data_IF_592947582398
#
_entry.id   IF_592947582398
#
_cell.length_a   1.000
_cell.length_b   1.000
_cell.length_c   1.000
_cell.angle_alpha   90.00
_cell.angle_beta   90.00
_cell.angle_gamma   90.00
#
_symmetry.space_group_name_H-M   'P 1'
#
loop_
_entity.id
_entity.type
_entity.pdbx_description
1 polymer ?
#
# COMPACT_ATOMS: atom_id res chain seq x y z
N UNK A 1 -28.61 -31.99 1.29
CA UNK A 1 -28.77 -30.50 0.15
C UNK A 1 -29.35 -29.64 0.85
N UNK A 2 -30.62 -29.34 2.14
CA UNK A 2 -30.65 -28.29 2.71
C UNK A 2 -30.16 -27.74 3.89
N UNK A 3 -29.18 -29.02 4.39
CA UNK A 3 -28.15 -28.24 5.53
C UNK A 3 -27.20 -27.39 4.38
N UNK A 4 -26.94 -28.13 3.30
CA UNK A 4 -25.64 -27.35 2.42
C UNK A 4 -26.54 -25.83 2.75
N UNK A 5 -27.10 -25.88 2.12
CA UNK A 5 -28.10 -24.65 1.48
C UNK A 5 -28.13 -23.32 2.69
N UNK A 6 -28.42 -24.08 3.69
CA UNK A 6 -28.41 -23.05 4.60
C UNK A 6 -27.36 -22.37 5.47
N UNK A 7 -26.20 -24.11 5.47
CA UNK A 7 -24.69 -22.96 5.90
C UNK A 7 -24.18 -21.93 4.59
N UNK A 8 -24.30 -22.48 3.44
CA UNK A 8 -23.74 -20.93 2.11
C UNK A 8 -24.78 -20.03 2.57
N UNK A 9 -26.26 -19.81 3.19
CA UNK A 9 -26.92 -18.63 3.33
C UNK A 9 -26.26 -18.32 4.67
N UNK A 10 -26.08 -18.78 5.62
CA UNK A 10 -25.00 -18.15 6.91
C UNK A 10 -24.23 -17.47 6.84
N UNK A 11 -23.32 -18.18 6.21
CA UNK A 11 -21.67 -17.62 5.87
C UNK A 11 -22.12 -16.30 4.90
N UNK A 12 -22.94 -16.46 4.20
CA UNK A 12 -23.44 -14.91 3.54
C UNK A 12 -23.67 -13.96 3.99
N UNK A 13 -24.57 -14.25 5.24
CA UNK A 13 -25.16 -12.94 6.37
C UNK A 13 -24.14 -12.67 7.06
N UNK A 14 -22.63 -13.89 7.25
CA UNK A 14 -21.89 -14.00 8.57
C UNK A 14 -20.89 -13.01 7.92
N UNK A 15 -20.22 -12.68 6.50
CA UNK A 15 -19.85 -12.16 5.39
C UNK A 15 -20.30 -10.57 5.71
N UNK A 16 -21.90 -10.38 5.64
CA UNK A 16 -21.92 -9.07 5.12
C UNK A 16 -22.10 -8.58 6.66
N UNK A 17 -22.31 -9.12 7.97
CA UNK A 17 -22.06 -8.41 9.35
C UNK A 17 -20.44 -8.23 9.28
N UNK A 18 -19.60 -9.03 9.26
CA UNK A 18 -18.59 -8.80 9.32
C UNK A 18 -18.04 -7.72 8.67
N UNK A 19 -18.61 -7.51 6.76
CA UNK A 19 -18.02 -6.32 5.96
C UNK A 19 -18.42 -5.07 6.71
N UNK A 20 -19.52 -5.08 7.53
CA UNK A 20 -20.07 -3.76 7.93
C UNK A 20 -19.43 -3.39 9.87
N UNK A 21 -19.58 -4.01 10.34
CA UNK A 21 -19.16 -4.56 11.65
C UNK A 21 -17.24 -3.80 11.78
N UNK A 22 -16.85 -4.97 10.85
CA UNK A 22 -15.91 -5.18 11.59
C UNK A 22 -14.48 -3.64 11.11
N UNK A 23 -14.86 -2.59 9.50
CA UNK A 23 -14.34 -1.75 9.26
C UNK A 23 -14.64 -0.75 9.84
N UNK A 24 -15.82 -0.82 10.47
CA UNK A 24 -16.64 0.57 11.79
C UNK A 24 -15.44 0.70 12.99
N UNK A 25 -15.51 -0.65 13.17
CA UNK A 25 -14.29 -0.59 14.92
C UNK A 25 -13.12 -0.13 14.10
N UNK A 26 -12.16 -0.80 13.17
CA UNK A 26 -11.28 0.30 12.66
C UNK A 26 -10.95 1.00 12.14
N UNK A 27 -12.20 1.73 11.67
CA UNK A 27 -12.40 3.39 11.42
C UNK A 27 -12.85 3.85 12.98
N UNK A 28 -13.37 3.47 13.72
CA UNK A 28 -13.48 4.29 15.26
C UNK A 28 -12.42 3.86 15.79
N UNK A 29 -11.25 3.16 15.88
CA UNK A 29 -10.09 2.75 16.84
C UNK A 29 -8.77 3.82 15.88
N UNK A 30 -9.07 4.07 14.04
CA UNK A 30 -8.63 5.72 13.73
C UNK A 30 -8.52 6.54 14.17
N UNK A 31 -9.82 6.64 14.31
CA UNK A 31 -10.23 8.28 14.84
C UNK A 31 -9.91 8.71 16.28
N UNK A 32 -10.17 7.68 17.30
CA UNK A 32 -9.27 7.73 18.71
C UNK A 32 -7.97 7.94 18.88
N UNK A 33 -7.13 7.38 17.74
CA UNK A 33 -5.84 6.86 17.66
C UNK A 33 -5.12 8.45 16.99
N UNK A 34 -5.92 9.57 16.38
CA UNK A 34 -5.70 10.47 15.71
C UNK A 34 -4.84 9.95 14.44
N UNK A 35 -4.91 8.53 14.35
CA UNK A 35 -4.30 8.40 12.48
C UNK A 35 -5.38 8.75 11.27
N UNK A 36 -6.50 9.21 11.69
CA UNK A 36 -7.28 9.41 10.56
C UNK A 36 -8.46 10.51 11.10
N UNK A 37 -8.83 11.53 10.15
CA UNK A 37 -9.97 12.77 10.73
C UNK A 37 -11.15 11.82 10.33
N UNK A 38 -12.27 13.13 10.31
CA UNK A 38 -13.54 12.11 10.37
C UNK A 38 -13.62 11.82 8.97
N UNK A 39 -13.59 12.68 7.78
CA UNK A 39 -13.64 12.33 6.56
C UNK A 39 -12.87 10.88 6.08
N UNK A 40 -11.36 10.92 6.59
CA UNK A 40 -10.73 9.75 6.21
C UNK A 40 -11.12 8.01 6.64
N UNK A 41 -11.73 8.23 7.91
CA UNK A 41 -12.71 7.54 8.58
C UNK A 41 -13.87 7.00 8.28
N UNK A 42 -14.60 7.97 7.63
CA UNK A 42 -15.79 7.35 6.95
C UNK A 42 -15.37 6.92 5.59
N UNK A 43 -14.38 7.44 4.34
CA UNK A 43 -13.89 6.63 3.30
C UNK A 43 -13.47 5.09 3.54
N UNK A 44 -12.31 5.38 4.65
CA UNK A 44 -11.74 4.18 5.11
C UNK A 44 -12.39 2.78 5.21
N UNK A 45 -13.72 3.59 6.04
CA UNK A 45 -14.99 2.88 6.38
C UNK A 45 -15.48 1.91 4.70
N UNK A 46 -15.75 2.90 4.05
CA UNK A 46 -16.43 2.29 2.86
C UNK A 46 -15.72 1.34 2.05
N UNK A 47 -14.16 1.84 1.61
CA UNK A 47 -13.11 0.79 1.38
C UNK A 47 -12.93 -0.17 2.20
N UNK A 48 -12.70 -0.29 3.57
CA UNK A 48 -12.81 -1.77 3.94
C UNK A 48 -13.84 -2.18 3.97
N UNK A 49 -14.96 -1.76 4.27
CA UNK A 49 -16.15 -2.44 3.85
C UNK A 49 -16.39 -3.34 2.28
N UNK A 50 -15.79 -2.69 1.22
CA UNK A 50 -15.51 -2.88 -0.09
C UNK A 50 -14.90 -4.78 0.13
N UNK A 51 -13.24 -4.06 0.68
CA UNK A 51 -12.62 -5.22 0.85
C UNK A 51 -13.01 -6.38 1.99
N UNK A 52 -13.60 -6.05 2.72
CA UNK A 52 -14.16 -7.59 3.52
C UNK A 52 -15.38 -7.84 2.86
N UNK A 53 -16.11 -7.31 2.10
CA UNK A 53 -17.16 -7.58 1.65
C UNK A 53 -16.54 -8.48 -0.11
N UNK A 54 -15.19 -8.10 -0.17
CA UNK A 54 -14.74 -8.95 -1.72
C UNK A 54 -13.84 -10.54 -1.32
N UNK A 55 -13.14 -10.28 -0.43
CA UNK A 55 -12.41 -11.06 -0.09
C UNK A 55 -11.88 -10.49 1.73
N UNK A 56 -11.97 -11.85 2.67
CA UNK A 56 -11.82 -11.25 4.10
C UNK A 56 -9.79 -11.41 4.26
N UNK A 57 -8.97 -11.60 3.32
CA UNK A 57 -7.43 -11.70 2.89
C UNK A 57 -7.17 -10.35 2.57
N UNK A 58 -7.92 -9.27 1.75
CA UNK A 58 -7.69 -8.03 1.13
C UNK A 58 -7.47 -6.96 3.00
N UNK A 59 -8.73 -7.38 3.85
CA UNK A 59 -8.74 -6.77 4.94
C UNK A 59 -7.74 -6.68 6.19
N UNK A 60 -6.74 -7.86 5.70
CA UNK A 60 -5.36 -8.57 6.71
C UNK A 60 -4.22 -7.45 5.47
N UNK A 61 -4.28 -7.84 4.72
CA UNK A 61 -2.99 -6.67 3.62
C UNK A 61 -3.62 -5.09 3.82
N UNK A 62 -4.69 -4.69 4.00
CA UNK A 62 -4.94 -3.20 4.49
C UNK A 62 -4.96 -2.72 5.62
N UNK A 63 -5.40 -3.76 6.61
CA UNK A 63 -4.88 -3.42 8.32
C UNK A 63 -2.80 -3.46 8.50
N UNK A 64 -1.95 -4.28 7.56
CA UNK A 64 -0.80 -4.35 7.56
C UNK A 64 -0.38 -3.06 6.95
N UNK A 65 -0.69 -2.28 5.46
CA UNK A 65 -0.31 -1.02 5.39
C UNK A 65 -0.88 -0.34 6.64
N UNK A 66 -1.91 0.44 6.65
CA UNK A 66 -2.38 1.49 7.46
C UNK A 66 -1.74 0.95 9.13
N UNK A 67 -1.71 -0.07 9.94
CA UNK A 67 -0.92 -0.10 11.03
C UNK A 67 0.62 -0.13 11.11
N UNK A 68 0.89 -1.23 9.98
CA UNK A 68 2.48 -1.11 10.29
C UNK A 68 3.03 0.71 9.95
N UNK A 69 2.22 1.50 8.38
CA UNK A 69 2.12 2.61 8.06
C UNK A 69 2.49 3.96 8.85
N UNK A 70 1.56 3.76 9.43
CA UNK A 70 0.93 4.61 11.07
C UNK A 70 1.94 4.53 11.82
N UNK A 71 2.63 3.33 12.45
CA UNK A 71 3.97 2.84 13.45
C UNK A 71 5.06 3.74 12.84
N UNK A 72 4.98 3.36 11.42
CA UNK A 72 6.34 3.83 11.24
C UNK A 72 6.70 5.79 11.13
N UNK A 73 5.43 6.01 10.55
CA UNK A 73 5.03 7.71 10.12
C UNK A 73 5.37 7.81 11.70
N UNK A 74 5.09 7.39 13.11
CA UNK A 74 5.32 8.22 14.28
C UNK A 74 6.65 7.83 15.06
N UNK A 75 7.31 6.70 13.91
CA UNK A 75 8.76 6.78 14.74
C UNK A 75 9.76 7.67 13.68
N UNK A 76 9.36 8.25 12.37
CA UNK A 76 10.09 9.18 11.84
C UNK A 76 9.37 10.62 12.26
N UNK A 77 8.05 10.82 12.46
CA UNK A 77 8.15 11.85 12.79
C UNK A 77 8.95 12.97 13.24
N UNK A 78 9.54 12.70 14.71
CA UNK A 78 10.43 13.59 15.41
C UNK A 78 11.85 13.69 14.43
N UNK A 79 12.17 12.89 13.69
CA UNK A 79 13.40 13.55 12.44
C UNK A 79 13.02 13.98 11.38
N UNK A 80 11.63 13.85 10.79
CA UNK A 80 10.78 14.57 9.36
C UNK A 80 10.99 16.85 9.79
N UNK A 81 10.13 16.56 11.17
CA UNK A 81 10.04 17.98 11.46
C UNK A 81 11.92 18.76 11.23
N UNK A 82 12.73 18.31 11.13
CA UNK A 82 13.95 18.67 11.72
C UNK A 82 14.78 18.73 9.90
N UNK A 83 13.39 17.93 8.98
CA UNK A 83 14.36 17.97 7.81
C UNK A 83 13.34 18.35 6.47
N UNK A 84 12.09 18.99 6.83
CA UNK A 84 10.86 19.29 6.00
C UNK A 84 10.31 20.61 6.58
N UNK A 85 10.22 21.68 5.92
CA UNK A 85 9.68 23.09 6.21
C UNK A 85 7.90 22.90 6.52
N UNK A 86 7.83 21.94 5.58
CA UNK A 86 6.20 21.62 5.33
C UNK A 86 5.76 20.77 6.28
N UNK A 87 6.64 19.81 6.98
CA UNK A 87 5.83 18.53 7.46
C UNK A 87 5.17 19.11 9.07
N UNK A 88 3.85 18.65 8.70
CA UNK A 88 3.00 19.28 10.24
C UNK A 88 2.81 17.75 11.18
N UNK A 89 3.69 17.93 12.46
CA UNK A 89 3.80 16.90 13.55
C UNK A 89 1.81 16.67 13.70
N UNK A 90 1.83 15.14 13.75
CA UNK A 90 0.48 15.01 14.46
C UNK A 90 -0.68 14.89 12.76
N UNK A 91 0.04 15.21 11.73
CA UNK A 91 -1.23 15.13 10.81
C UNK A 91 -2.24 14.34 10.79
N UNK A 92 -3.45 14.40 10.39
CA UNK A 92 -4.33 12.96 10.69
C UNK A 92 -4.19 12.74 8.98
N UNK A 93 -4.74 11.78 8.40
CA UNK A 93 -5.01 11.00 7.37
C UNK A 93 -6.27 11.40 6.77
N UNK A 94 -6.27 12.15 6.11
CA UNK A 94 -8.10 12.59 5.54
C UNK A 94 -8.19 11.96 4.03
N UNK A 95 -9.51 12.45 3.59
CA UNK A 95 -10.07 10.95 3.06
C UNK A 95 -9.49 11.20 1.49
N UNK A 96 -8.47 12.66 0.74
CA UNK A 96 -7.67 12.76 -0.03
C UNK A 96 -6.83 11.54 0.01
N UNK A 97 -6.26 11.24 1.13
CA UNK A 97 -4.64 10.62 1.25
C UNK A 97 -5.71 9.23 1.28
N UNK A 98 -6.51 8.86 1.91
CA UNK A 98 -7.52 7.46 2.00
C UNK A 98 -7.70 7.12 0.11
N UNK A 99 -8.41 7.68 -0.81
CA UNK A 99 -8.50 7.71 -1.52
C UNK A 99 -7.64 7.30 -2.82
N UNK A 100 -6.12 8.03 -2.60
CA UNK A 100 -4.90 7.87 -3.45
C UNK A 100 -4.67 6.51 -2.74
N UNK A 101 -4.31 6.14 -1.98
CA UNK A 101 -3.88 4.67 -1.08
C UNK A 101 -4.87 3.90 -1.50
N UNK A 102 -6.02 4.10 -1.41
CA UNK A 102 -6.92 2.85 -1.49
C UNK A 102 -7.57 2.84 -2.88
N UNK A 103 -7.80 3.84 -3.74
CA UNK A 103 -8.77 3.89 -4.82
C UNK A 103 -8.49 2.59 -5.59
N UNK A 104 -6.89 1.95 -6.32
CA UNK A 104 -6.59 0.99 -6.81
C UNK A 104 -6.97 0.02 -6.25
N UNK A 105 -6.87 -0.76 -4.94
CA UNK A 105 -7.35 -1.47 -4.09
C UNK A 105 -8.40 -1.80 -4.19
N UNK A 106 -9.65 -0.78 -4.21
CA UNK A 106 -10.84 -0.43 -4.03
C UNK A 106 -10.96 -1.28 -5.46
N UNK A 107 -11.16 -0.49 -6.17
CA UNK A 107 -11.36 -1.09 -8.17
C UNK A 107 -10.80 -2.33 -8.29
N UNK A 108 -9.85 -3.07 -7.85
CA UNK A 108 -9.17 -4.64 -7.55
C UNK A 108 -10.81 -5.08 -6.71
N UNK A 109 -11.09 -5.12 -5.91
CA UNK A 109 -11.83 -5.26 -5.17
C UNK A 109 -13.61 -5.44 -5.90
N UNK A 110 -14.02 -4.38 -6.43
CA UNK A 110 -14.69 -4.51 -7.08
C UNK A 110 -15.08 -5.58 -8.33
N UNK A 111 -13.75 -5.54 -9.02
CA UNK A 111 -13.15 -6.76 -10.15
C UNK A 111 -12.92 -7.42 -10.07
N UNK A 112 -12.45 -7.87 -8.72
CA UNK A 112 -12.65 -9.59 -7.86
C UNK A 112 -14.20 -9.67 -7.71
N UNK A 113 -15.23 -8.89 -7.00
CA UNK A 113 -16.27 -9.43 -7.09
C UNK A 113 -17.32 -10.14 -8.15
N UNK A 114 -16.48 -9.42 -9.55
CA UNK A 114 -17.52 -9.83 -11.09
C UNK A 114 -16.59 -11.03 -11.23
N UNK A 115 -15.58 -11.39 -10.95
CA UNK A 115 -14.52 -12.59 -11.56
C UNK A 115 -15.28 -13.63 -10.94
N UNK A 116 -14.75 -13.38 -9.29
CA UNK A 116 -14.85 -14.66 -8.46
C UNK A 116 -16.57 -15.02 -8.22
N UNK A 117 -17.38 -14.44 -8.89
CA UNK A 117 -19.08 -14.76 -8.92
C UNK A 117 -19.41 -16.07 -7.32
N UNK A 118 -20.08 -15.39 -6.03
CA UNK A 118 -19.97 -16.18 -5.44
C UNK A 118 -20.45 -17.69 -5.61
N UNK A 119 -20.51 -18.81 -4.69
CA UNK A 119 -20.54 -18.57 -3.36
C UNK A 119 -18.99 -19.14 -2.73
N UNK A 120 -18.27 -19.11 -3.18
CA UNK A 120 -16.72 -19.12 -2.31
C UNK A 120 -15.78 -17.97 -3.03
N UNK A 121 -15.39 -17.17 -1.99
CA UNK A 121 -15.30 -15.43 -2.32
C UNK A 121 -13.76 -15.72 -1.50
N UNK A 122 -12.93 -16.04 -0.83
CA UNK A 122 -11.63 -16.81 0.07
C UNK A 122 -11.18 -17.63 -1.08
N UNK A 123 -10.33 -17.42 -2.04
CA UNK A 123 -9.21 -18.03 -2.84
C UNK A 123 -8.23 -18.12 -2.74
N UNK A 124 -7.54 -19.51 -2.63
CA UNK A 124 -5.95 -19.23 -2.52
C UNK A 124 -5.81 -19.03 -4.29
N UNK A 125 -4.22 -18.11 -3.89
CA UNK A 125 -3.57 -17.58 -5.58
C UNK A 125 -3.36 -18.66 -6.23
N UNK A 126 -4.28 -19.24 -6.83
CA UNK A 126 -3.75 -20.05 -7.80
C UNK A 126 -4.37 -19.80 -9.76
N UNK A 127 -3.07 -19.04 -10.11
CA UNK A 127 -3.42 -19.04 -11.90
C UNK A 127 -3.65 -19.62 -12.59
N UNK A 128 -3.86 -21.12 -12.65
CA UNK A 128 -4.05 -22.19 -13.47
C UNK A 128 -5.67 -22.44 -12.89
N UNK A 129 -6.04 -22.62 -11.75
CA UNK A 129 -7.46 -23.08 -11.62
C UNK A 129 -8.19 -21.97 -11.54
N UNK A 130 -7.72 -20.86 -11.22
CA UNK A 130 -8.44 -19.29 -11.19
C UNK A 130 -7.81 -17.83 -11.86
N UNK A 131 -7.60 -18.11 -12.92
CA UNK A 131 -6.73 -16.81 -13.39
C UNK A 131 -6.76 -15.33 -12.99
N UNK A 132 -8.13 -15.09 -13.29
CA UNK A 132 -8.89 -13.82 -13.40
C UNK A 132 -9.39 -13.56 -11.68
N UNK A 133 -9.48 -14.15 -10.70
CA UNK A 133 -9.31 -13.74 -9.41
C UNK A 133 -8.12 -13.53 -8.67
N UNK A 134 -6.79 -14.89 -8.84
CA UNK A 134 -5.92 -14.73 -8.62
C UNK A 134 -4.86 -13.17 -9.17
N UNK A 135 -5.40 -13.19 -10.19
CA UNK A 135 -4.69 -12.05 -10.71
C UNK A 135 -5.09 -10.84 -10.34
N UNK A 136 -5.83 -10.14 -10.19
CA UNK A 136 -7.32 -9.15 -9.03
C UNK A 136 -6.26 -9.43 -7.85
N UNK A 137 -6.30 -10.37 -7.25
CA UNK A 137 -6.04 -10.68 -5.98
C UNK A 137 -4.41 -9.78 -5.69
N UNK A 138 -3.81 -10.41 -6.73
CA UNK A 138 -2.09 -10.07 -6.90
C UNK A 138 -1.84 -8.84 -7.30
N UNK A 139 -3.12 -8.41 -7.91
CA UNK A 139 -3.01 -6.20 -8.13
C UNK A 139 -3.40 -5.68 -6.83
N UNK A 140 -4.49 -6.14 -6.61
CA UNK A 140 -4.57 -5.30 -4.97
C UNK A 140 -3.83 -5.48 -3.92
N UNK A 141 -3.20 -6.71 -3.84
CA UNK A 141 -1.91 -6.99 -2.79
C UNK A 141 -0.42 -5.95 -3.53
N UNK A 142 -0.10 -5.94 -4.88
CA UNK A 142 0.52 -4.79 -4.99
C UNK A 142 0.56 -3.42 -5.05
N UNK A 143 -1.13 -3.05 -4.98
CA UNK A 143 -1.85 -1.42 -4.67
C UNK A 143 -1.20 -1.44 -3.33
N UNK A 144 -1.58 -2.05 -1.77
CA UNK A 144 -1.58 -1.96 -0.63
C UNK A 144 0.18 -1.67 -0.49
N UNK A 145 0.76 -2.72 -1.33
CA UNK A 145 2.14 -3.05 -1.08
C UNK A 145 3.02 -1.74 -1.46
N UNK A 146 2.55 -1.61 -2.35
CA UNK A 146 3.31 -0.20 -2.94
C UNK A 146 3.01 0.94 -2.22
N UNK A 147 1.82 1.09 -2.00
CA UNK A 147 2.01 2.33 -0.77
C UNK A 147 2.44 2.21 0.99
N UNK A 148 2.75 1.26 1.22
CA UNK A 148 3.30 0.88 2.24
C UNK A 148 4.47 0.78 2.15
N UNK A 149 5.48 -0.12 1.30
CA UNK A 149 6.65 0.37 0.91
C UNK A 149 6.99 1.85 0.50
N UNK A 150 6.32 2.52 0.04
CA UNK A 150 6.70 3.60 -0.32
C UNK A 150 6.82 4.52 0.95
N UNK A 151 5.66 4.22 1.80
CA UNK A 151 5.72 5.16 3.20
C UNK A 151 6.81 4.37 4.42
N UNK A 152 6.98 3.54 4.08
CA UNK A 152 8.60 2.73 4.85
C UNK A 152 9.95 3.52 4.24
N UNK A 153 9.76 3.72 2.93
CA UNK A 153 10.98 4.29 2.44
C UNK A 153 11.07 5.70 2.73
N UNK A 154 10.13 6.38 2.25
CA UNK A 154 10.18 7.53 3.01
C UNK A 154 10.14 8.45 4.50
N UNK A 155 9.71 7.51 5.28
CA UNK A 155 9.57 7.33 6.78
C UNK A 155 11.05 6.97 7.71
N UNK A 156 11.43 5.44 6.98
CA UNK A 156 12.76 4.99 7.88
C UNK A 156 13.93 5.36 7.02
N UNK A 157 13.72 5.64 5.71
CA UNK A 157 14.90 6.34 4.96
C UNK A 157 15.35 7.32 5.18
N UNK A 158 14.59 8.42 5.39
CA UNK A 158 14.37 9.68 6.20
C UNK A 158 14.96 9.66 7.71
N UNK A 159 14.51 8.61 8.72
CA UNK A 159 15.21 9.01 9.73
C UNK A 159 16.48 8.35 9.74
N UNK A 160 16.85 6.96 8.97
CA UNK A 160 17.42 6.05 9.29
C UNK A 160 18.84 6.27 8.19
N UNK A 161 18.73 6.73 7.22
CA UNK A 161 19.74 6.80 6.22
C UNK A 161 20.92 6.95 6.42
N UNK A 162 21.86 5.71 6.05
CA UNK A 162 23.47 6.59 6.55
C UNK A 162 23.58 6.79 5.28
N UNK A 163 23.98 8.64 5.11
CA UNK A 163 24.63 9.56 4.91
C UNK A 163 23.58 10.44 3.82
N UNK A 164 24.22 10.84 2.72
CA UNK A 164 22.86 11.69 1.79
C UNK A 164 22.46 10.65 1.15
N UNK A 165 20.80 10.71 0.44
CA UNK A 165 20.12 10.13 -0.34
C UNK A 165 20.95 10.92 -1.56
N UNK A 166 20.66 9.27 -2.98
CA UNK A 166 20.60 9.63 -4.02
C UNK A 166 19.55 10.00 -4.61
N UNK A 167 19.42 11.45 -5.92
CA UNK A 167 18.34 11.37 -6.46
C UNK A 167 18.25 10.01 -7.58
N UNK A 168 17.04 9.89 -7.62
CA UNK A 168 17.29 8.36 -8.89
C UNK A 168 17.37 8.54 -10.20
N UNK A 169 17.16 9.80 -10.40
CA UNK A 169 17.99 10.21 -11.84
C UNK A 169 19.24 10.85 -11.55
N UNK A 170 19.70 10.05 -12.11
CA UNK A 170 21.56 10.98 -12.44
C UNK A 170 22.48 10.08 -11.04
N UNK A 171 21.22 9.93 -10.19
CA UNK A 171 22.37 9.42 -8.97
C UNK A 171 23.00 10.68 -7.86
N UNK A 172 23.16 11.85 -8.29
CA UNK A 172 23.61 12.90 -7.18
C UNK A 172 23.66 12.82 -6.25
N UNK A 173 23.61 13.28 -5.14
CA UNK A 173 23.49 13.01 -3.82
C UNK A 173 22.83 15.01 -3.46
N UNK A 174 21.52 14.51 -3.01
CA UNK A 174 20.65 15.59 -2.43
C UNK A 174 20.47 15.63 -0.97
N UNK A 175 19.93 16.94 -0.46
CA UNK A 175 19.59 16.64 0.87
C UNK A 175 18.15 16.13 0.99
N UNK A 176 18.26 14.96 2.35
CA UNK A 176 17.19 14.39 2.61
C UNK A 176 16.08 15.14 2.63
N UNK A 177 14.70 14.75 2.31
CA UNK A 177 13.28 15.35 2.07
C UNK A 177 13.29 15.73 0.76
N UNK A 178 14.09 15.95 -0.19
CA UNK A 178 14.07 16.10 -1.61
C UNK A 178 13.06 14.96 -2.14
N UNK A 179 12.29 15.38 -3.09
CA UNK A 179 11.54 14.52 -3.83
C UNK A 179 12.33 13.54 -4.91
N UNK A 180 11.97 12.24 -4.56
CA UNK A 180 12.92 10.87 -5.63
C UNK A 180 14.23 11.15 -5.00
N UNK A 181 14.96 11.63 -4.08
CA UNK A 181 15.42 11.06 -2.98
C UNK A 181 15.25 9.46 -2.89
N UNK A 182 16.59 8.86 -3.33
CA UNK A 182 16.59 7.13 -2.91
C UNK A 182 17.99 6.95 -1.86
N UNK A 183 17.87 6.14 -0.65
CA UNK A 183 18.61 5.40 -0.07
C UNK A 183 18.85 3.99 0.04
N UNK A 184 19.61 3.28 0.59
CA UNK A 184 20.01 1.86 0.73
C UNK A 184 19.01 1.36 1.63
N UNK A 185 18.98 2.08 2.68
CA UNK A 185 18.28 1.87 3.58
C UNK A 185 16.77 1.99 3.54
N UNK A 186 16.20 3.37 2.99
CA UNK A 186 14.96 3.00 2.47
C UNK A 186 14.30 2.38 1.54
N UNK A 187 15.10 1.80 0.65
CA UNK A 187 15.19 0.47 -0.56
C UNK A 187 14.97 -0.83 0.46
N UNK A 188 15.51 -0.90 1.39
CA UNK A 188 15.50 -2.08 2.02
C UNK A 188 13.97 -2.15 2.63
N UNK A 189 13.54 -0.71 3.25
CA UNK A 189 12.21 -0.43 4.19
C UNK A 189 11.27 -0.60 3.35
N UNK A 190 11.32 -0.76 1.99
CA UNK A 190 10.14 -0.32 1.02
C UNK A 190 10.02 -2.27 0.60
N UNK A 191 10.88 -2.92 0.80
CA UNK A 191 10.82 -4.28 0.34
C UNK A 191 10.10 -4.88 1.86
N UNK A 192 11.26 -4.51 2.96
CA UNK A 192 10.12 -4.82 4.06
C UNK A 192 8.70 -4.19 4.53
N UNK A 193 8.44 -3.14 4.32
CA UNK A 193 7.34 -2.83 4.21
C UNK A 193 5.59 -3.59 3.10
N UNK A 194 6.41 -3.59 1.99
CA UNK A 194 5.80 -4.47 1.13
C UNK A 194 5.50 -6.21 1.39
N UNK A 195 6.46 -6.09 2.65
CA UNK A 195 6.69 -8.31 2.67
C UNK A 195 5.78 -8.15 3.96
N UNK A 196 5.79 -7.27 4.70
CA UNK A 196 4.48 -7.28 6.22
C UNK A 196 3.41 -7.54 5.13
N UNK A 197 3.07 -6.74 3.83
CA UNK A 197 1.66 -6.84 3.61
C UNK A 197 1.03 -8.04 3.12
N UNK A 198 2.27 -8.48 2.07
CA UNK A 198 2.37 -10.06 1.59
C UNK A 198 2.18 -11.19 2.83
N UNK A 199 2.77 -10.77 4.09
CA UNK A 199 2.85 -12.30 4.84
C UNK A 199 1.58 -11.81 5.57
N UNK A 200 0.85 -10.38 5.85
CA UNK A 200 -0.88 -10.65 6.09
C UNK A 200 -1.74 -11.27 5.52
N UNK A 201 -1.38 -10.93 4.10
CA UNK A 201 -2.27 -11.75 3.33
C UNK A 201 -2.47 -13.10 3.43
N UNK A 202 -0.99 -13.86 3.77
CA UNK A 202 -0.77 -14.79 3.30
C UNK A 202 -1.11 -15.66 4.75
N UNK A 203 -1.32 -14.92 5.83
CA UNK A 203 -1.60 -15.39 7.17
C UNK A 203 -3.39 -15.67 6.97
N UNK A 204 -3.78 -14.65 6.47
CA UNK A 204 -5.31 -14.68 6.43
C UNK A 204 -5.74 -15.93 5.56
N UNK A 205 -5.14 -15.83 4.05
CA UNK A 205 -4.82 -16.72 3.39
C UNK A 205 -5.02 -18.26 3.95
N UNK A 206 -4.22 -18.75 4.75
CA UNK A 206 -4.10 -19.86 5.88
C UNK A 206 -5.09 -19.73 6.96
N UNK A 207 -5.80 -18.52 7.14
CA UNK A 207 -6.95 -18.61 8.11
C UNK A 207 -8.37 -18.72 7.68
N UNK A 208 -8.26 -18.59 6.61
CA UNK A 208 -9.61 -18.18 5.60
C UNK A 208 -10.14 -19.02 4.49
N UNK A 209 -9.00 -19.61 4.13
CA UNK A 209 -9.20 -20.34 2.67
C UNK A 209 -9.64 -21.84 3.47
N UNK A 210 -10.24 -22.74 2.54
CA UNK A 210 -10.41 -24.15 2.90
C UNK A 210 -8.84 -25.02 2.81
N UNK A 211 -8.71 -25.93 3.68
CA UNK A 211 -7.29 -26.85 4.08
C UNK A 211 -7.41 -27.16 2.35
N UNK A 212 -8.19 -28.21 1.61
CA UNK A 212 -8.32 -29.02 0.50
C UNK A 212 -8.11 -28.27 -0.45
N UNK A 213 -8.37 -26.69 -0.89
CA UNK A 213 -7.89 -25.74 -1.57
C UNK A 213 -6.72 -25.11 -1.31
N UNK A 214 -6.23 -24.97 -0.24
CA UNK A 214 -4.93 -24.88 -0.13
C UNK A 214 -3.85 -26.04 -0.47
N UNK A 215 -3.81 -27.10 0.24
CA UNK A 215 -3.52 -28.39 -0.23
C UNK A 215 -2.98 -28.09 -2.46
N UNK A 216 -4.44 -28.20 -2.62
CA UNK A 216 -4.30 -28.12 -3.99
C UNK A 216 -3.21 -27.31 -4.90
N UNK A 217 -3.10 -25.90 -4.12
CA UNK A 217 -3.26 -24.39 -4.52
C UNK A 217 -1.42 -24.58 -4.73
N UNK A 218 -0.84 -23.84 -5.22
CA UNK A 218 0.96 -23.63 -5.35
C UNK A 218 1.37 -23.29 -4.00
N UNK A 219 2.34 -22.55 -3.38
CA UNK A 219 3.32 -22.42 -2.32
C UNK A 219 2.75 -21.03 -2.52
N UNK A 220 2.45 -20.72 -1.34
CA UNK A 220 1.30 -19.22 -1.00
C UNK A 220 2.33 -18.37 -0.88
N UNK A 221 2.77 -19.09 0.16
CA UNK A 221 3.96 -18.44 1.08
C UNK A 221 5.07 -17.17 0.62
N UNK A 222 6.02 -18.08 -0.51
CA UNK A 222 7.05 -17.24 -1.40
C UNK A 222 6.45 -16.68 -2.34
N UNK A 223 5.01 -17.14 -3.22
CA UNK A 223 4.83 -16.51 -3.97
C UNK A 223 4.13 -14.84 -3.16
N UNK A 224 3.42 -15.00 -1.95
CA UNK A 224 2.55 -13.71 -1.99
C UNK A 224 3.57 -12.90 -0.59
N UNK A 225 4.82 -13.05 -0.09
CA UNK A 225 5.83 -12.63 0.05
C UNK A 225 6.66 -11.80 -0.78
N UNK A 226 7.20 -12.48 -1.90
CA UNK A 226 7.90 -11.95 -2.69
C UNK A 226 7.39 -11.00 -3.65
N UNK A 227 6.28 -11.21 -3.76
CA UNK A 227 4.93 -10.32 -4.78
C UNK A 227 4.81 -8.64 -3.74
N UNK A 228 4.37 -8.86 -2.20
CA UNK A 228 4.65 -8.03 -1.18
C UNK A 228 5.49 -7.26 -1.80
N UNK A 229 6.84 -8.22 -1.08
CA UNK A 229 8.20 -7.20 -1.60
C UNK A 229 8.78 -6.74 -2.86
N UNK A 230 8.46 -7.38 -3.76
CA UNK A 230 8.57 -7.00 -5.34
C UNK A 230 7.59 -5.64 -4.88
N UNK A 231 6.18 -5.71 -5.10
CA UNK A 231 5.42 -4.23 -5.41
C UNK A 231 5.81 -3.20 -3.84
N UNK A 232 6.34 -3.50 -2.76
CA UNK A 232 6.95 -2.40 -1.88
C UNK A 232 8.48 -1.67 -2.78
N UNK A 233 8.85 -2.54 -3.31
CA UNK A 233 10.01 -1.95 -3.88
C UNK A 233 9.84 -1.03 -4.99
N UNK A 234 9.30 -1.91 -6.44
CA UNK A 234 8.53 -1.20 -7.57
C UNK A 234 7.90 0.13 -7.49
N UNK A 235 6.69 -0.50 -6.68
CA UNK A 235 6.21 1.27 -5.85
C UNK A 235 6.81 2.34 -5.16
N UNK A 236 8.21 2.11 -4.50
CA UNK A 236 9.01 3.54 -4.10
C UNK A 236 9.77 3.46 -5.07
N UNK A 237 10.09 2.92 -6.23
CA UNK A 237 11.10 3.36 -7.12
C UNK A 237 9.61 4.28 -8.13
N UNK A 238 8.94 3.96 -8.64
CA UNK A 238 7.96 4.32 -9.81
C UNK A 238 7.94 5.93 -9.11
N UNK A 239 7.53 5.52 -7.42
CA UNK A 239 6.85 6.87 -6.43
C UNK A 239 8.54 8.26 -6.74
N UNK A 240 9.82 7.74 -6.66
CA UNK A 240 10.55 8.27 -6.62
C UNK A 240 10.85 8.61 -7.62
N UNK A 241 10.58 7.47 -8.94
CA UNK A 241 10.96 8.35 -10.17
C UNK A 241 10.03 9.64 -10.83
N UNK A 242 8.30 9.67 -10.56
CA UNK A 242 7.31 10.37 -10.10
C UNK A 242 7.67 11.76 -9.51
N UNK A 243 8.07 11.82 -8.09
CA UNK A 243 8.89 12.73 -7.41
C UNK A 243 10.24 13.03 -8.37
N UNK A 244 11.27 12.83 -8.47
CA UNK A 244 12.05 13.42 -9.13
C UNK A 244 11.85 14.01 -10.32
N UNK A 245 10.63 14.13 -11.13
CA UNK A 245 10.58 14.63 -12.39
C UNK A 245 9.29 15.24 -12.28
N UNK A 246 8.11 14.89 -11.46
CA UNK A 246 7.05 15.66 -11.64
C UNK A 246 6.34 16.27 -10.24
N UNK A 247 7.54 16.45 -9.05
CA UNK A 247 7.31 16.75 -8.03
C UNK A 247 8.27 18.14 -7.85
N UNK A 248 7.75 19.26 -7.55
CA UNK A 248 8.69 20.22 -7.39
C UNK A 248 9.42 19.93 -5.94
N UNK A 249 10.91 20.23 -5.72
CA UNK A 249 11.84 20.39 -4.42
C UNK A 249 12.70 21.22 -4.60
N UNK A 250 12.56 22.18 -3.66
CA UNK A 250 13.73 22.94 -3.56
C UNK A 250 14.36 23.30 -1.88
N UNK A 251 15.31 23.51 -1.88
CA UNK A 251 16.00 24.02 -0.87
C UNK A 251 16.52 25.60 -0.16
N UNK A 252 15.24 25.52 1.29
CA UNK A 252 15.28 27.23 1.45
C UNK A 252 16.92 27.19 2.33
N UNK A 253 17.46 28.52 1.72
CA UNK A 253 18.50 28.78 2.35
C UNK A 253 18.45 29.07 3.74
N UNK A 254 17.62 29.72 3.91
CA UNK A 254 17.04 30.94 5.27
C UNK A 254 17.24 29.07 6.19
N UNK A 255 16.04 28.57 6.32
CA UNK A 255 16.16 27.28 6.90
C UNK A 255 16.56 26.24 6.58
N UNK A 256 17.65 26.67 5.91
CA UNK A 256 18.28 24.86 5.50
C UNK A 256 17.60 23.61 5.21
N UNK A 257 16.54 23.75 5.01
CA UNK A 257 15.24 23.10 4.75
C UNK A 257 14.90 22.30 3.16
N UNK A 258 14.66 21.01 3.17
CA UNK A 258 13.78 21.70 1.53
C UNK A 258 12.43 21.72 1.79
N UNK A 259 11.80 22.20 0.90
CA UNK A 259 9.98 22.78 0.68
C UNK A 259 9.85 22.27 -0.66
N UNK A 260 8.12 22.27 -0.69
CA UNK A 260 7.99 21.76 -2.06
C UNK A 260 6.84 23.15 -2.57
N UNK A 261 7.73 24.07 -2.04
CA UNK A 261 7.24 25.53 -2.70
C UNK A 261 8.09 26.57 -3.23
N UNK A 262 7.93 27.06 -4.57
CA UNK A 262 8.97 27.70 -4.86
C UNK A 262 8.79 29.48 -4.78
N UNK A 263 10.12 29.86 -4.14
CA UNK A 263 10.11 31.11 -3.70
C UNK A 263 11.46 32.02 -3.99
N UNK A 264 11.69 33.23 -3.29
CA UNK A 264 12.79 34.14 -3.50
C UNK A 264 14.00 33.66 -2.89
N UNK A 265 14.40 32.86 -2.08
CA UNK A 265 15.35 32.34 -1.53
C UNK A 265 15.41 30.47 -1.17
N UNK A 266 15.12 30.23 -3.08
CA UNK A 266 14.41 28.92 -2.58
C UNK A 266 15.26 28.57 -3.92
N UNK A 267 16.56 27.67 -3.36
CA UNK A 267 17.27 26.98 -4.95
C UNK A 267 16.57 25.73 -5.02
N UNK A 268 16.13 25.57 -6.65
CA UNK A 268 15.57 24.67 -7.12
C UNK A 268 16.04 22.90 -7.16
N UNK A 269 16.20 21.60 -6.54
CA UNK A 269 16.42 20.70 -6.68
C UNK A 269 16.31 19.65 -7.57
N UNK A 270 14.77 19.71 -8.39
CA UNK A 270 14.11 18.60 -8.71
C UNK A 270 13.22 18.76 -9.16
N UNK A 271 12.55 17.76 -10.15
CA UNK A 271 11.28 18.29 -10.99
C UNK A 271 10.62 19.37 -11.19
N UNK A 272 9.36 19.21 -11.34
CA UNK A 272 8.51 20.41 -11.52
C UNK A 272 7.07 20.13 -10.83
N UNK A 273 6.30 21.61 -10.83
CA UNK A 273 5.05 21.45 -9.78
C UNK A 273 3.92 21.26 -10.77
N UNK A 274 4.05 19.76 -11.08
CA UNK A 274 2.79 19.27 -11.75
C UNK A 274 2.28 18.25 -10.97
N UNK A 275 2.98 17.44 -10.05
CA UNK A 275 1.80 16.61 -9.25
C UNK A 275 2.05 16.70 -8.02
N UNK A 276 1.32 16.70 -6.90
CA UNK A 276 1.71 16.44 -5.05
C UNK A 276 1.82 15.13 -5.01
N UNK A 277 2.10 14.94 -3.44
CA UNK A 277 2.15 13.81 -2.87
C UNK A 277 1.18 12.92 -2.88
N UNK A 278 0.04 13.29 -3.07
CA UNK A 278 -1.29 12.35 -2.79
C UNK A 278 -1.43 11.67 -4.53
N UNK A 279 -1.14 12.85 -5.19
CA UNK A 279 -1.37 12.28 -6.72
C UNK A 279 -0.36 11.25 -7.26
N UNK A 280 1.32 11.70 -6.84
CA UNK A 280 2.33 10.74 -7.11
C UNK A 280 2.02 9.49 -6.01
N UNK A 281 1.32 9.21 -5.29
CA UNK A 281 1.24 8.05 -4.38
C UNK A 281 -0.24 7.37 -5.05
N UNK A 282 -1.19 8.11 -5.71
CA UNK A 282 -2.22 7.61 -6.72
C UNK A 282 -1.47 6.33 -7.75
N UNK A 283 -0.52 7.16 -8.51
CA UNK A 283 -0.32 6.79 -9.80
C UNK A 283 0.85 6.05 -9.72
N UNK A 284 1.83 5.64 -8.66
CA UNK A 284 2.59 4.83 -8.15
C UNK A 284 2.05 3.10 -7.66
N UNK A 285 1.23 3.48 -6.95
CA UNK A 285 0.19 2.27 -6.37
C UNK A 285 -0.36 1.66 -7.67
N UNK A 286 -1.01 2.70 -9.18
CA UNK A 286 -1.61 2.29 -9.87
C UNK A 286 -0.87 1.23 -11.02
N UNK A 287 0.12 2.35 -11.25
CA UNK A 287 1.05 1.29 -11.98
C UNK A 287 1.87 -0.04 -11.85
N UNK A 288 2.42 0.19 -10.38
CA UNK A 288 2.79 -1.18 -9.73
C UNK A 288 1.73 -2.23 -9.53
N UNK A 289 0.10 -1.77 -9.49
CA UNK A 289 -1.41 -2.80 -9.50
C UNK A 289 -0.97 -3.24 -10.92
N UNK A 290 -0.66 -2.95 -11.75
CA UNK A 290 -1.08 -3.32 -13.42
C UNK A 290 0.27 -3.77 -13.93
N UNK A 291 1.11 -3.96 -13.16
CA UNK A 291 2.64 -4.44 -13.68
C UNK A 291 2.51 -5.29 -12.53
N UNK A 292 2.62 -5.73 -11.45
CA UNK A 292 3.00 -7.14 -10.73
C UNK A 292 2.26 -8.24 -11.27
N UNK A 293 1.29 -8.16 -11.19
CA UNK A 293 0.47 -9.39 -11.92
C UNK A 293 0.92 -9.81 -13.19
N UNK A 294 1.53 -9.13 -14.43
CA UNK A 294 1.68 -9.66 -15.20
C UNK A 294 3.69 -10.32 -15.18
N UNK A 295 4.36 -9.53 -14.04
CA UNK A 295 5.53 -10.22 -13.82
C UNK A 295 5.67 -11.41 -13.30
N UNK A 296 4.46 -11.55 -12.20
CA UNK A 296 4.20 -12.95 -11.58
C UNK A 296 3.54 -13.61 -12.62
N UNK A 297 2.75 -13.43 -13.23
CA UNK A 297 2.55 -14.83 -14.53
C UNK A 297 4.17 -15.28 -15.54
N UNK A 298 4.61 -14.03 -15.85
CA UNK A 298 5.96 -13.99 -16.87
C UNK A 298 6.97 -14.97 -15.41
N UNK A 299 6.89 -15.45 -14.47
CA UNK A 299 7.56 -15.84 -13.45
C UNK A 299 7.07 -17.21 -13.22
N UNK A 300 6.02 -17.32 -13.47
CA UNK A 300 4.85 -18.30 -12.97
C UNK A 300 5.90 -20.18 -13.46
N UNK A 301 6.00 -19.96 -14.56
CA UNK A 301 6.91 -20.87 -14.95
C UNK A 301 8.09 -21.56 -13.88
N UNK A 302 8.16 -20.68 -13.17
CA UNK A 302 9.86 -21.06 -12.16
C UNK A 302 8.97 -21.05 -10.85
N UNK A 303 7.84 -20.80 -10.20
CA UNK A 303 6.97 -21.12 -9.40
C UNK A 303 6.20 -22.38 -9.09
N UNK A 304 6.12 -23.04 -10.37
CA UNK A 304 5.05 -24.47 -10.43
C UNK A 304 6.34 -25.25 -10.66
#
# INVERSE_FOLDING_TARGET
>A
LQIHALQQKAMYYLRILFSLVFPFFVAKAGLKKKSLSISGALLGYAIGALLAYANACYVAALLAFFASGSYVTRLGAHRKVRLEADFEQGAQRNWIQVLCNGLAAALCAVAYLAFASPPRPELPIDLARYPSPSYVSLALLAALAACCGDTWASEVGAAFAWGQPRLIIGLRRVPPGTNGGVSLVGTAASCAGGGIVGLAYWLAVCAAVPADDLIAAPPQLPLLLAAGAAAGFIGSLVDSLLGATLQYSGFDIDTGLVTEHPGPRIRHISGCRVLNNHLVNLLSSVITCLLLPRLALAATPWLL
#
